data_IF_706128304958
#
_entry.id   IF_706128304958
#
_cell.length_a   1.000
_cell.length_b   1.000
_cell.length_c   1.000
_cell.angle_alpha   90.00
_cell.angle_beta   90.00
_cell.angle_gamma   90.00
#
_symmetry.space_group_name_H-M   'P 1'
#
loop_
_entity.id
_entity.type
_entity.pdbx_description
1 polymer ?
#
# COMPACT_ATOMS: atom_id res chain seq x y z
N UNK A 1 0.37 13.79 -9.06
CA UNK A 1 0.65 14.50 -7.58
C UNK A 1 0.51 15.84 -6.96
N UNK A 2 -0.27 16.38 -7.13
CA UNK A 2 -1.17 17.90 -6.90
C UNK A 2 -1.91 17.38 -6.01
N UNK A 3 -2.76 16.59 -6.02
CA UNK A 3 -3.45 16.11 -4.65
C UNK A 3 -3.16 15.23 -3.07
N UNK A 4 -1.24 15.05 -3.28
CA UNK A 4 -0.61 14.84 -2.01
C UNK A 4 -0.63 16.04 -1.99
N UNK A 5 -0.65 16.28 -0.44
CA UNK A 5 -0.32 17.40 0.65
C UNK A 5 1.18 17.44 0.63
N UNK A 6 1.77 18.77 0.82
CA UNK A 6 3.01 19.03 0.65
C UNK A 6 3.07 19.04 2.25
N UNK A 7 2.49 19.23 3.21
CA UNK A 7 2.10 19.01 4.65
C UNK A 7 1.16 17.88 5.10
N UNK A 8 1.41 18.06 6.71
CA UNK A 8 0.33 17.01 7.56
C UNK A 8 0.06 15.62 6.55
N UNK A 9 -0.72 14.86 7.70
CA UNK A 9 -0.97 13.65 7.07
C UNK A 9 -2.22 12.99 5.91
N UNK A 10 -2.16 12.09 5.64
CA UNK A 10 -3.30 11.78 4.56
C UNK A 10 -3.00 10.02 4.51
N UNK A 11 -3.96 9.47 4.11
CA UNK A 11 -3.82 7.97 4.33
C UNK A 11 -4.01 8.04 2.32
N UNK A 12 -3.33 7.31 1.55
CA UNK A 12 -3.15 6.36 0.26
C UNK A 12 -3.58 5.13 0.35
N UNK A 13 -4.59 4.96 0.13
CA UNK A 13 -5.34 3.18 -0.35
C UNK A 13 -5.20 3.05 -1.71
N UNK A 14 -4.54 1.77 -2.13
CA UNK A 14 -3.92 2.21 -3.46
C UNK A 14 -4.28 -0.04 -3.78
N UNK A 15 -4.38 0.39 -5.12
CA UNK A 15 -4.45 -1.42 -5.56
C UNK A 15 -3.51 -1.74 -5.39
N UNK A 16 -3.33 -4.01 -4.82
CA UNK A 16 -2.32 -4.19 -4.01
C UNK A 16 -2.00 -5.13 -6.48
N UNK A 17 -0.70 -4.54 -6.82
CA UNK A 17 -0.31 -5.47 -7.73
C UNK A 17 0.35 -7.12 -7.49
N UNK A 18 0.72 -7.85 -8.00
CA UNK A 18 1.60 -9.32 -7.95
C UNK A 18 2.56 -8.50 -7.19
N UNK A 19 3.51 -7.15 -7.64
CA UNK A 19 4.51 -6.91 -7.29
C UNK A 19 4.09 -5.49 -7.69
N UNK A 20 4.15 -4.21 -6.28
CA UNK A 20 3.42 -3.25 -6.65
C UNK A 20 4.70 -1.57 -6.51
N UNK A 21 5.17 -1.95 -8.26
CA UNK A 21 6.03 -1.56 -8.88
C UNK A 21 5.46 -0.26 -9.11
N UNK A 22 4.55 0.49 -9.14
CA UNK A 22 3.77 1.17 -9.23
C UNK A 22 3.77 2.68 -8.03
N UNK A 23 3.40 1.48 -7.08
CA UNK A 23 3.39 2.31 -5.74
C UNK A 23 4.93 2.68 -5.46
N UNK A 24 6.23 1.95 -5.47
CA UNK A 24 7.17 2.51 -5.42
C UNK A 24 7.79 3.57 -6.60
N UNK A 25 7.18 3.38 -7.48
CA UNK A 25 7.49 4.91 -7.89
C UNK A 25 6.76 6.07 -7.63
N UNK A 26 5.34 5.83 -6.91
CA UNK A 26 4.97 6.86 -6.28
C UNK A 26 5.85 7.47 -5.05
N UNK A 27 6.03 5.97 -4.21
CA UNK A 27 6.75 6.40 -3.09
C UNK A 27 8.33 7.69 -3.54
N UNK A 28 8.66 7.22 -4.50
CA UNK A 28 9.97 7.96 -4.98
C UNK A 28 9.71 9.55 -6.11
N UNK A 29 8.39 9.67 -6.08
CA UNK A 29 7.72 10.71 -6.68
C UNK A 29 7.59 11.86 -5.55
N UNK A 30 6.77 11.04 -4.70
CA UNK A 30 6.54 11.62 -3.35
C UNK A 30 7.52 12.47 -2.52
N UNK A 31 8.95 11.56 -2.42
CA UNK A 31 10.16 11.67 -2.07
C UNK A 31 10.73 13.05 -2.96
N UNK A 32 10.86 12.92 -3.96
CA UNK A 32 11.75 13.73 -5.32
C UNK A 32 10.70 15.02 -5.45
N UNK A 33 9.75 14.91 -5.80
CA UNK A 33 8.87 16.23 -5.59
C UNK A 33 8.46 16.88 -4.51
N UNK A 34 8.20 15.92 -3.59
CA UNK A 34 7.32 16.96 -2.31
C UNK A 34 9.14 16.78 -0.82
N UNK A 35 9.83 16.11 -0.99
CA UNK A 35 10.99 15.52 0.20
C UNK A 35 9.75 15.89 1.19
N UNK A 36 8.96 14.01 1.30
CA UNK A 36 8.23 13.37 1.91
C UNK A 36 8.16 12.34 1.67
N UNK A 37 8.69 11.60 2.91
CA UNK A 37 8.72 9.84 2.88
C UNK A 37 6.94 9.84 2.89
N UNK A 38 6.52 8.38 3.09
CA UNK A 38 5.23 7.76 2.79
C UNK A 38 5.43 6.27 3.23
N UNK A 39 4.84 5.89 4.81
CA UNK A 39 5.10 4.76 5.69
C UNK A 39 4.22 4.31 4.46
N UNK A 40 4.60 2.98 4.40
CA UNK A 40 3.77 1.42 3.87
C UNK A 40 3.68 0.48 5.08
N UNK A 41 2.46 -0.13 4.82
CA UNK A 41 1.97 -1.15 5.26
C UNK A 41 2.52 -2.43 4.84
N UNK A 42 2.98 -3.42 5.31
CA UNK A 42 3.57 -4.78 4.72
C UNK A 42 3.35 -5.95 5.82
N UNK A 43 3.14 -6.70 5.56
CA UNK A 43 2.21 -7.90 6.11
C UNK A 43 3.68 -8.77 6.02
N UNK A 44 3.23 -9.05 8.25
CA UNK A 44 4.62 -9.93 8.92
C UNK A 44 5.36 -10.95 7.88
N UNK A 45 5.18 -11.56 6.85
CA UNK A 45 5.57 -12.90 6.51
C UNK A 45 7.19 -11.86 5.82
N UNK A 46 6.77 -10.47 5.29
CA UNK A 46 8.38 -9.71 4.25
C UNK A 46 9.48 -9.91 5.31
N UNK A 47 8.68 -9.09 6.55
CA UNK A 47 10.03 -9.03 7.69
C UNK A 47 10.85 -10.41 7.90
N UNK A 48 10.31 -11.62 8.03
CA UNK A 48 10.70 -12.77 7.93
C UNK A 48 12.05 -13.23 6.54
N UNK A 49 12.10 -12.70 5.83
CA UNK A 49 12.73 -12.53 4.37
C UNK A 49 13.99 -12.31 4.38
N UNK A 50 15.12 -13.21 3.90
CA UNK A 50 16.90 -12.53 4.64
C UNK A 50 16.82 -11.51 3.13
N UNK A 51 17.40 -10.70 3.19
CA UNK A 51 17.48 -9.69 2.44
C UNK A 51 16.51 -8.71 1.90
N UNK A 52 15.31 -8.66 2.44
CA UNK A 52 14.58 -7.52 2.61
C UNK A 52 14.60 -6.52 3.14
N UNK A 53 15.38 -6.61 4.37
CA UNK A 53 15.96 -5.44 5.51
C UNK A 53 15.90 -4.15 5.18
N UNK A 54 16.79 -4.05 3.63
CA UNK A 54 17.24 -2.74 3.24
C UNK A 54 15.82 -2.20 2.66
N UNK A 55 15.55 -2.81 1.64
CA UNK A 55 13.74 -2.36 0.91
C UNK A 55 12.91 -1.88 1.92
N UNK A 56 12.54 -2.66 3.06
CA UNK A 56 11.62 -2.50 4.22
C UNK A 56 11.95 -0.91 4.89
N UNK A 57 13.33 -0.63 5.10
CA UNK A 57 13.77 0.10 5.84
C UNK A 57 13.90 2.06 4.76
N UNK A 58 14.09 1.28 2.92
CA UNK A 58 14.28 2.60 2.16
C UNK A 58 12.71 2.80 1.95
N UNK A 59 11.85 2.10 2.38
CA UNK A 59 10.27 2.28 2.49
C UNK A 59 9.33 2.65 3.68
N UNK A 60 10.11 3.10 4.44
CA UNK A 60 9.31 3.13 5.98
C UNK A 60 8.83 2.71 6.25
N UNK A 61 8.62 1.17 5.85
CA UNK A 61 7.57 -0.08 6.11
C UNK A 61 7.29 -0.51 7.44
N UNK A 62 6.40 0.23 7.68
CA UNK A 62 5.95 -0.50 9.32
C UNK A 62 4.77 -1.85 9.71
N UNK A 63 4.87 -2.17 10.66
CA UNK A 63 3.79 -3.45 11.06
C UNK A 63 2.81 -2.85 10.85
N UNK A 64 1.59 -3.98 10.16
CA UNK A 64 0.73 -3.55 10.08
C UNK A 64 -0.71 -3.36 11.11
N UNK A 65 -0.26 -3.38 12.54
CA UNK A 65 -1.28 -3.26 13.49
C UNK A 65 -1.59 -1.58 13.28
N UNK A 66 -3.38 -1.70 13.70
CA UNK A 66 -3.43 -0.28 13.41
C UNK A 66 -3.05 1.02 14.16
N UNK A 67 -1.89 0.42 15.41
CA UNK A 67 -2.05 1.64 16.07
C UNK A 67 -0.32 2.17 16.03
N UNK A 68 -0.12 0.81 15.23
CA UNK A 68 1.54 1.72 14.52
C UNK A 68 0.88 2.65 13.49
N UNK A 69 -0.25 2.08 12.59
CA UNK A 69 -0.67 3.23 11.27
C UNK A 69 -1.31 4.69 11.99
N UNK A 70 -1.92 4.81 13.03
CA UNK A 70 -2.35 5.75 13.56
C UNK A 70 -1.35 6.73 14.46
N UNK A 71 -0.20 6.05 15.11
CA UNK A 71 0.94 7.02 15.32
C UNK A 71 1.68 7.31 14.06
N UNK A 72 1.90 6.64 12.95
CA UNK A 72 2.73 7.55 11.99
C UNK A 72 1.38 8.77 11.60
N UNK A 73 0.23 8.22 11.27
CA UNK A 73 -0.66 9.44 10.64
C UNK A 73 -0.61 10.81 12.07
N UNK A 74 -0.69 10.69 13.15
CA UNK A 74 -0.45 11.71 13.68
C UNK A 74 0.67 12.48 14.16
N UNK A 75 1.68 11.54 13.82
CA UNK A 75 3.24 12.40 13.66
C UNK A 75 2.94 12.95 11.92
N UNK A 76 2.68 12.80 11.51
CA UNK A 76 2.03 14.15 10.11
C UNK A 76 2.75 12.97 8.94
N UNK A 77 2.87 11.56 8.93
CA UNK A 77 3.42 11.07 7.95
C UNK A 77 2.14 10.78 6.88
N UNK A 78 2.22 10.66 5.97
CA UNK A 78 1.79 9.64 4.53
C UNK A 78 1.87 8.81 4.92
N UNK A 79 0.71 7.83 4.87
CA UNK A 79 0.27 6.39 4.91
C UNK A 79 -0.47 5.64 3.51
N UNK A 80 0.38 4.77 3.57
CA UNK A 80 0.01 3.84 2.51
C UNK A 80 -0.68 2.49 2.78
N UNK A 81 -1.36 2.16 2.36
CA UNK A 81 -2.13 1.21 2.53
C UNK A 81 -2.86 0.08 1.29
N UNK A 82 -2.47 -0.95 1.10
CA UNK A 82 -3.71 -1.36 -0.31
C UNK A 82 -4.47 -2.56 1.03
N UNK A 83 -5.58 -2.73 1.05
CA UNK A 83 -6.38 -3.31 1.70
C UNK A 83 -6.74 -4.80 1.26
N UNK A 84 -6.65 -5.08 0.39
CA UNK A 84 -6.36 -6.27 -0.57
C UNK A 84 -5.08 -6.72 0.11
N UNK A 85 -4.05 -6.41 -0.02
CA UNK A 85 -2.70 -7.04 0.54
C UNK A 85 -2.45 -7.97 -0.42
N UNK A 86 -2.34 -8.88 0.53
CA UNK A 86 -1.13 -10.81 -0.27
C UNK A 86 -2.53 -10.96 -0.74
N UNK A 87 -3.34 -11.24 -0.69
CA UNK A 87 -4.69 -12.11 -1.02
C UNK A 87 -5.10 -11.06 -2.57
N UNK A 88 -4.82 -10.24 -2.66
CA UNK A 88 -5.66 -9.12 -3.83
C UNK A 88 -4.33 -9.15 -4.91
N UNK A 89 -2.58 -9.51 -4.19
CA UNK A 89 -1.83 -9.59 -5.02
C UNK A 89 -1.78 -10.73 -6.30
N UNK A 90 -2.25 -11.97 -4.99
CA UNK A 90 -1.74 -12.98 -5.55
C UNK A 90 -3.20 -13.56 -6.74
N UNK A 91 -4.72 -13.16 -6.60
CA UNK A 91 -5.45 -13.60 -6.80
C UNK A 91 -6.26 -12.89 -8.12
N UNK A 92 -6.09 -11.57 -8.16
CA UNK A 92 -6.74 -10.47 -9.12
C UNK A 92 -5.92 -10.37 -10.51
N UNK A 93 -6.69 -9.99 -11.72
CA UNK A 93 -6.47 -10.02 -12.88
C UNK A 93 -6.01 -8.49 -13.71
N UNK A 94 -6.33 -8.70 -14.58
CA UNK A 94 -6.39 -7.36 -15.41
C UNK A 94 -8.00 -6.72 -15.14
N UNK A 95 -8.59 -7.67 -14.75
CA UNK A 95 -10.06 -6.43 -14.68
C UNK A 95 -9.99 -5.60 -13.78
N UNK A 96 -8.85 -5.85 -12.50
CA UNK A 96 -8.22 -4.91 -11.64
C UNK A 96 -9.62 -4.72 -10.33
N UNK A 97 -10.32 -6.53 -10.18
CA UNK A 97 -11.21 -6.36 -9.25
C UNK A 97 -10.51 -6.54 -7.88
N UNK A 98 -11.58 -5.54 -7.15
CA UNK A 98 -10.63 -5.55 -5.71
C UNK A 98 -11.11 -6.59 -4.57
N UNK A 99 -10.23 -7.18 -4.12
CA UNK A 99 -10.35 -8.01 -2.86
C UNK A 99 -10.21 -8.18 -1.62
N UNK A 100 -10.59 -7.05 -1.24
CA UNK A 100 -10.61 -6.17 0.23
C UNK A 100 -10.68 -7.14 1.25
N UNK A 101 -12.17 -7.94 1.43
CA UNK A 101 -13.07 -8.88 1.32
C UNK A 101 -13.77 -7.89 2.73
N UNK A 102 -13.63 -8.58 4.03
CA UNK A 102 -14.39 -8.31 5.68
C UNK A 102 -13.24 -6.86 6.04
N UNK A 103 -11.83 -6.94 5.20
CA UNK A 103 -10.55 -5.74 5.65
C UNK A 103 -11.57 -4.35 5.92
N UNK A 104 -11.55 -3.82 7.08
CA UNK A 104 -11.80 -2.68 7.30
C UNK A 104 -10.73 -1.38 8.12
N UNK A 105 -10.02 -1.92 8.33
CA UNK A 105 -9.56 -1.47 9.59
C UNK A 105 -8.63 0.01 8.56
N UNK A 106 -8.21 -0.22 7.60
CA UNK A 106 -7.62 1.20 7.20
C UNK A 106 -8.74 2.33 6.95
N UNK A 107 -9.89 1.83 6.71
CA UNK A 107 -11.09 2.78 7.38
C UNK A 107 -11.45 3.56 8.82
N UNK A 108 -11.49 2.54 9.80
CA UNK A 108 -11.07 2.95 11.19
C UNK A 108 -10.08 3.85 11.15
N UNK A 109 -8.81 3.21 10.74
CA UNK A 109 -7.79 4.10 11.01
C UNK A 109 -7.72 5.45 10.21
N UNK A 110 -8.14 5.59 9.02
CA UNK A 110 -8.37 6.99 8.86
C UNK A 110 -9.47 7.72 9.32
N UNK A 111 -10.76 7.30 10.24
CA UNK A 111 -11.54 7.76 11.20
C UNK A 111 -11.21 8.44 11.96
N UNK A 112 -10.34 7.81 13.06
CA UNK A 112 -9.66 7.95 14.40
C UNK A 112 -8.34 9.14 14.18
N UNK A 113 -8.00 8.94 12.68
CA UNK A 113 -6.59 10.18 12.88
C UNK A 113 -8.22 11.38 12.26
N UNK A 114 -8.86 11.05 11.96
CA UNK A 114 -9.58 12.19 11.37
C UNK A 114 -8.79 12.98 9.62
N UNK A 115 -8.13 12.22 9.32
CA UNK A 115 -7.44 12.43 7.97
C UNK A 115 -7.93 11.96 6.39
N UNK A 116 -7.55 12.64 5.19
CA UNK A 116 -7.90 11.97 4.14
C UNK A 116 -7.72 10.84 3.27
N UNK A 117 -8.51 10.07 2.85
CA UNK A 117 -7.99 8.97 2.25
C UNK A 117 -7.83 9.44 0.38
N UNK A 118 -6.87 9.40 -0.14
CA UNK A 118 -6.31 9.83 -1.37
C UNK A 118 -6.64 8.42 -1.95
N UNK A 119 -7.58 8.13 -2.87
CA UNK A 119 -7.06 6.46 -3.49
C UNK A 119 -6.19 6.68 -4.55
N UNK A 120 -5.68 5.64 -4.91
CA UNK A 120 -4.10 5.58 -5.80
C UNK A 120 -4.67 4.43 -6.86
N UNK A 121 -4.71 4.53 -8.54
CA UNK A 121 -4.63 3.74 -9.41
C UNK A 121 -3.91 3.37 -10.22
N UNK A 122 -3.24 2.27 -10.52
CA UNK A 122 -2.41 2.46 -11.79
C UNK A 122 -3.37 1.42 -13.31
N UNK A 123 -2.94 1.71 -14.26
CA UNK A 123 -3.30 0.51 -14.95
C UNK A 123 -1.71 0.41 -15.74
N UNK A 124 -2.16 -1.27 -16.34
CA UNK A 124 -1.00 -1.94 -16.84
C UNK A 124 -0.24 -2.58 -15.43
N UNK A 125 -0.17 -2.55 -14.75
CA UNK A 125 0.49 -3.38 -13.02
C UNK A 125 0.17 -5.17 -13.00
N UNK A 126 -0.66 -5.35 -13.87
CA UNK A 126 -1.37 -6.88 -13.91
C UNK A 126 -0.53 -7.47 -15.25
N UNK A 127 -0.30 -6.79 -16.26
CA UNK A 127 0.03 -7.35 -17.37
C UNK A 127 1.63 -7.45 -17.63
N UNK A 128 2.42 -7.00 -16.15
CA UNK A 128 3.85 -7.18 -15.97
C UNK A 128 4.71 -8.27 -15.21
N UNK A 129 3.61 -8.58 -14.71
CA UNK A 129 4.04 -9.83 -13.77
C UNK A 129 3.18 -10.90 -13.98
N UNK A 130 3.26 -11.95 -13.89
CA UNK A 130 2.39 -13.33 -13.43
C UNK A 130 1.98 -13.73 -11.93
N UNK A 131 0.92 -13.44 -11.55
CA UNK A 131 0.18 -13.92 -10.22
C UNK A 131 -0.40 -15.10 -10.73
N UNK A 132 -0.95 -16.04 -9.36
CA UNK A 132 -1.32 -17.55 -9.18
C UNK A 132 -2.83 -16.90 -10.03
N UNK A 133 -3.86 -15.87 -9.99
CA UNK A 133 -4.63 -15.75 -10.71
C UNK A 133 -6.15 -16.96 -10.79
N UNK A 134 -7.06 -17.03 -11.41
CA UNK A 134 -7.92 -18.13 -11.48
C UNK A 134 -7.31 -19.55 -11.91
N UNK A 135 -6.48 -19.93 -11.04
CA UNK A 135 -5.92 -21.85 -10.82
C UNK A 135 -7.19 -22.40 -11.05
N UNK A 136 -8.71 -21.91 -10.65
CA UNK A 136 -9.53 -22.43 -10.46
C UNK A 136 -10.23 -22.78 -11.37
N UNK A 137 -9.44 -23.29 -12.84
CA UNK A 137 -9.78 -24.06 -13.83
C UNK A 137 -8.60 -25.16 -14.28
N UNK A 138 -7.97 -25.19 -13.47
CA UNK A 138 -6.83 -26.71 -13.07
C UNK A 138 -7.01 -27.65 -12.12
N UNK A 139 -8.25 -27.47 -11.32
CA UNK A 139 -8.47 -28.79 -9.95
C UNK A 139 -9.86 -28.69 -10.46
#
# INVERSE_FOLDING_TARGET
MEKIPNRGPALIVYYHGAIPIDYYYFLAHVIIQKGRTCHSVADHFLFKIPGFKLLLEVFSVIHGPQEECVRALRNGHLLGISPGGVREAMFSDETYRLFWGKRKGFAQVAIDCQVPIIPMFTQNLREGFRSLGTLSNML
#
